data_IF_814281725858
#
_entry.id   IF_814281725858
#
_cell.length_a   1.000
_cell.length_b   1.000
_cell.length_c   1.000
_cell.angle_alpha   90.00
_cell.angle_beta   90.00
_cell.angle_gamma   90.00
#
_symmetry.space_group_name_H-M   'P 1'
#
loop_
_entity.id
_entity.type
_entity.pdbx_description
1 polymer ?
#
# COMPACT_ATOMS: atom_id res chain seq x y z
N UNK A 1 -14.83 -16.63 5.26
CA UNK A 1 -14.28 -15.48 6.12
C UNK A 1 -14.67 -14.13 5.40
N UNK A 2 -15.55 -12.98 5.68
CA UNK A 2 -15.56 -11.93 4.63
C UNK A 2 -14.90 -11.08 5.91
N UNK A 3 -14.39 -9.96 5.05
CA UNK A 3 -13.94 -8.70 5.64
C UNK A 3 -14.61 -7.09 5.16
N UNK A 4 -14.36 -6.58 6.03
CA UNK A 4 -14.94 -5.12 5.48
C UNK A 4 -13.15 -4.36 4.90
N UNK A 5 -13.03 -3.99 4.19
CA UNK A 5 -11.64 -3.92 3.34
C UNK A 5 -11.56 -2.03 2.60
N UNK A 6 -10.92 -1.64 2.79
CA UNK A 6 -10.60 -0.20 2.07
C UNK A 6 -9.12 -0.58 2.23
N UNK A 7 -9.01 -0.66 0.31
CA UNK A 7 -8.05 -1.39 -0.55
C UNK A 7 -7.40 0.27 -1.15
N UNK A 8 -7.44 1.23 -0.85
CA UNK A 8 -7.30 2.35 -1.63
C UNK A 8 -6.73 3.48 -0.70
N UNK A 9 -5.78 3.39 0.02
CA UNK A 9 -5.16 4.21 1.08
C UNK A 9 -3.96 4.73 0.61
N UNK A 10 -3.55 5.86 0.95
CA UNK A 10 -1.81 6.41 0.61
C UNK A 10 -1.28 6.52 1.97
N UNK A 11 -0.29 6.24 2.29
CA UNK A 11 0.81 7.01 2.90
C UNK A 11 1.13 8.22 3.59
N UNK A 12 2.06 8.73 4.24
CA UNK A 12 1.94 10.00 4.38
C UNK A 12 3.24 10.99 3.67
N UNK A 13 3.86 10.08 2.38
CA UNK A 13 4.99 10.11 1.72
C UNK A 13 4.11 10.44 0.23
N UNK A 14 2.45 10.22 -0.09
CA UNK A 14 2.14 10.74 -0.83
C UNK A 14 1.82 12.46 -1.11
N UNK A 15 1.52 13.04 -2.33
CA UNK A 15 1.59 14.33 -2.08
C UNK A 15 -0.17 14.47 -1.46
N UNK A 16 -0.29 15.97 -0.85
CA UNK A 16 -1.22 16.02 -0.01
C UNK A 16 -2.10 15.49 0.40
N UNK A 17 -1.22 14.58 1.57
CA UNK A 17 -1.92 13.56 2.20
C UNK A 17 -1.29 13.94 4.02
N UNK A 18 -2.42 13.53 4.72
CA UNK A 18 -1.74 14.00 6.48
C UNK A 18 -0.73 13.20 6.91
N UNK A 19 0.00 13.85 7.31
CA UNK A 19 1.23 13.37 8.19
C UNK A 19 1.12 12.25 8.97
N UNK A 20 -0.31 12.09 9.78
CA UNK A 20 -0.73 11.18 10.30
C UNK A 20 -1.23 9.31 10.19
N UNK A 21 -0.63 9.43 8.91
CA UNK A 21 -1.04 8.45 7.69
C UNK A 21 -0.01 7.02 8.11
N UNK A 22 0.20 7.37 9.56
CA UNK A 22 0.88 5.86 9.85
C UNK A 22 0.59 5.02 10.22
N UNK A 23 0.86 4.17 9.88
CA UNK A 23 0.69 2.41 10.33
C UNK A 23 -0.27 2.02 11.72
N UNK A 24 0.52 2.79 12.66
CA UNK A 24 -0.45 2.93 14.03
C UNK A 24 -1.97 3.36 14.14
N UNK A 25 -1.55 4.62 13.42
CA UNK A 25 -2.87 5.58 13.46
C UNK A 25 -3.74 4.76 12.57
N UNK A 26 -3.43 4.28 11.57
CA UNK A 26 -4.10 3.41 10.32
C UNK A 26 -4.80 2.07 11.09
N UNK A 27 -4.15 1.46 12.12
CA UNK A 27 -4.73 0.31 12.27
C UNK A 27 -5.49 0.60 13.59
N UNK A 28 -5.47 1.98 14.69
CA UNK A 28 -6.46 2.55 15.48
C UNK A 28 -7.38 3.03 15.12
N UNK A 29 -7.57 3.59 13.88
CA UNK A 29 -8.86 4.10 13.27
C UNK A 29 -9.55 2.88 12.66
N UNK A 30 -9.19 2.18 12.01
CA UNK A 30 -9.90 0.75 11.35
C UNK A 30 -10.57 -0.07 12.57
N UNK A 31 -10.22 0.00 13.33
CA UNK A 31 -10.70 -0.63 14.23
C UNK A 31 -11.83 0.16 14.89
N UNK A 32 -11.56 1.54 15.14
CA UNK A 32 -13.35 2.43 15.52
C UNK A 32 -13.68 2.17 14.21
N UNK A 33 -13.51 2.27 13.25
CA UNK A 33 -14.23 2.07 11.91
C UNK A 33 -14.77 0.66 11.57
N UNK A 34 -14.31 -0.04 12.39
CA UNK A 34 -15.06 -1.66 11.66
C UNK A 34 -14.29 -2.39 10.71
N UNK A 35 -13.03 -1.79 10.27
CA UNK A 35 -12.06 -2.45 8.76
C UNK A 35 -11.40 -3.15 9.27
N UNK A 36 -11.49 -4.64 8.88
CA UNK A 36 -10.40 -5.26 8.64
C UNK A 36 -9.33 -5.71 8.59
N UNK A 37 -9.65 -5.08 7.23
CA UNK A 37 -8.45 -5.05 6.32
C UNK A 37 -8.14 -3.92 5.05
N UNK A 38 -6.87 -3.51 5.56
CA UNK A 38 -6.42 -1.95 4.81
C UNK A 38 -5.73 -2.83 3.96
N UNK A 39 -5.29 -1.55 2.58
CA UNK A 39 -4.38 -1.92 1.83
C UNK A 39 -3.38 -1.08 2.77
N UNK A 40 -1.79 -0.97 2.60
CA UNK A 40 -0.41 -0.16 2.72
C UNK A 40 -0.61 0.73 2.21
N UNK A 41 -1.07 1.04 1.16
CA UNK A 41 -0.46 2.16 0.08
C UNK A 41 1.01 2.48 -0.20
N UNK A 42 1.17 3.05 -1.18
CA UNK A 42 2.53 4.01 -1.57
C UNK A 42 3.43 2.57 -1.08
N UNK A 43 3.54 1.69 -1.72
CA UNK A 43 4.58 0.50 -1.20
C UNK A 43 5.86 0.21 -2.43
N UNK A 44 5.85 1.27 -3.41
CA UNK A 44 7.09 2.14 -4.19
C UNK A 44 7.57 3.45 -3.39
N UNK A 45 7.14 3.78 -2.28
CA UNK A 45 8.28 4.59 -2.19
C UNK A 45 9.22 4.12 -0.50
N UNK A 46 10.80 4.42 -0.83
CA UNK A 46 11.53 3.23 -0.54
C UNK A 46 11.31 3.64 0.95
N UNK A 47 11.37 4.37 2.11
CA UNK A 47 11.23 4.60 3.30
C UNK A 47 9.89 4.27 3.70
N UNK A 48 8.55 4.25 3.32
CA UNK A 48 7.53 3.49 3.69
C UNK A 48 7.61 2.12 3.52
N UNK A 49 7.98 1.40 2.25
CA UNK A 49 8.23 0.32 1.90
C UNK A 49 9.35 -0.96 3.20
N UNK A 50 10.61 -0.23 3.60
CA UNK A 50 11.11 -0.34 4.84
C UNK A 50 10.38 -0.27 5.98
N UNK A 51 9.86 0.77 5.97
CA UNK A 51 8.85 1.05 7.33
C UNK A 51 7.72 -0.09 7.42
N UNK A 52 6.87 -0.68 6.19
CA UNK A 52 6.10 -1.78 6.80
C UNK A 52 6.67 -2.94 6.71
N UNK A 53 7.75 -3.54 6.13
CA UNK A 53 8.93 -4.55 6.62
C UNK A 53 9.21 -4.58 8.24
N UNK A 54 9.43 -3.40 8.72
CA UNK A 54 10.18 -3.27 10.64
C UNK A 54 8.47 -3.02 11.24
N UNK A 55 7.34 -2.42 10.65
CA UNK A 55 6.08 -2.65 11.50
C UNK A 55 5.23 -3.47 11.39
N UNK A 56 4.78 -3.63 10.26
CA UNK A 56 4.00 -5.26 9.95
C UNK A 56 4.09 -6.67 10.04
N UNK A 57 3.79 -7.18 10.86
CA UNK A 57 4.15 -9.01 11.14
C UNK A 57 3.28 -9.41 9.85
N UNK A 58 4.22 -10.57 9.23
CA UNK A 58 4.00 -11.39 7.99
C UNK A 58 3.06 -12.15 8.64
N UNK A 59 1.48 -12.42 7.84
CA UNK A 59 0.95 -13.95 8.57
C UNK A 59 1.13 -14.93 7.74
N UNK A 60 1.91 -15.15 7.10
CA UNK A 60 2.35 -16.08 5.98
C UNK A 60 1.35 -16.62 4.94
N UNK A 61 0.05 -15.73 4.88
CA UNK A 61 -0.83 -16.10 3.71
C UNK A 61 -1.26 -15.02 2.81
N UNK A 62 0.17 -13.90 2.86
CA UNK A 62 -0.12 -13.02 1.76
C UNK A 62 -0.61 -11.31 2.50
N UNK A 63 -0.98 -11.86 3.93
CA UNK A 63 -1.56 -10.58 4.51
C UNK A 63 -0.20 -10.23 5.85
N UNK A 64 -0.22 -9.23 6.58
CA UNK A 64 0.70 -8.61 7.26
C UNK A 64 -0.56 -8.16 8.02
N UNK A 65 -0.16 -7.86 9.76
CA UNK A 65 -0.79 -7.70 11.31
C UNK A 65 -0.24 -7.01 11.56
N UNK A 66 -0.78 -5.56 12.24
CA UNK A 66 -0.47 -4.61 13.29
C UNK A 66 -1.59 -4.44 14.50
N UNK A 67 -1.39 -4.84 15.19
CA UNK A 67 -2.63 -4.67 16.72
C UNK A 67 -3.88 -5.51 16.23
N UNK A 68 -3.98 -6.26 15.39
CA UNK A 68 -4.99 -7.38 14.77
C UNK A 68 -5.78 -6.38 13.85
N UNK A 69 -5.56 -5.53 12.93
CA UNK A 69 -6.00 -5.06 11.97
C UNK A 69 -4.98 -5.93 11.41
N UNK A 70 -5.62 -6.64 9.58
CA UNK A 70 -4.82 -6.88 8.29
C UNK A 70 -4.42 -5.46 7.48
N UNK A 71 -3.58 -5.91 6.93
CA UNK A 71 -3.13 -5.04 5.81
C UNK A 71 -2.80 -6.46 4.74
N UNK A 72 -2.92 -6.09 3.39
CA UNK A 72 -2.85 -6.16 1.93
C UNK A 72 -1.48 -5.04 1.46
N UNK A 73 0.01 -5.69 1.07
CA UNK A 73 0.61 -4.90 0.08
C UNK A 73 0.14 -4.66 -1.03
N UNK A 74 -0.44 -3.15 -1.16
CA UNK A 74 -0.95 -2.42 -2.07
C UNK A 74 -0.35 -0.80 -2.74
N UNK A 75 -0.65 -0.80 -3.93
CA UNK A 75 0.18 0.96 -4.19
C UNK A 75 -1.17 1.34 -5.18
N UNK A 76 -0.81 2.82 -5.79
CA UNK A 76 -1.49 3.56 -6.80
C UNK A 76 0.08 3.82 -7.79
N UNK A 77 -0.57 3.52 -9.28
CA UNK A 77 0.50 3.53 -9.66
C UNK A 77 -0.39 4.66 -10.67
N UNK A 78 0.74 5.72 -11.14
CA UNK A 78 0.28 6.52 -12.05
C UNK A 78 0.91 6.40 -13.35
N UNK A 79 -0.06 6.04 -14.64
CA UNK A 79 -0.03 5.72 -15.66
C UNK A 79 0.29 7.13 -16.21
N UNK A 80 1.44 8.00 -16.37
CA UNK A 80 1.02 9.14 -17.10
C UNK A 80 1.99 8.96 -18.15
N UNK A 81 2.36 8.08 -19.04
CA UNK A 81 2.67 8.02 -20.43
C UNK A 81 2.19 8.07 -21.63
N UNK A 82 2.51 8.70 -22.55
CA UNK A 82 1.99 8.94 -23.82
C UNK A 82 1.54 7.85 -25.04
N UNK A 83 0.26 7.40 -25.38
CA UNK A 83 0.08 5.91 -26.19
C UNK A 83 -1.22 7.01 -27.19
N UNK A 84 -0.34 6.25 -28.30
CA UNK A 84 -1.72 6.95 -29.17
C UNK A 84 -1.57 8.21 -29.65
N UNK A 85 -0.35 8.87 -29.62
CA UNK A 85 -0.63 10.34 -29.48
C UNK A 85 -1.35 11.14 -28.45
N UNK A 86 -2.02 10.84 -27.01
CA UNK A 86 -2.58 11.22 -26.23
C UNK A 86 -1.72 11.12 -25.20
N UNK A 87 -1.16 12.14 -23.96
CA UNK A 87 -0.93 12.01 -22.47
C UNK A 87 -1.78 11.07 -21.85
N UNK A 88 -1.94 10.13 -20.95
CA UNK A 88 -2.77 9.09 -20.02
C UNK A 88 -2.25 9.72 -18.98
N UNK A 89 -3.33 10.02 -17.81
CA UNK A 89 -3.08 9.81 -16.60
C UNK A 89 -4.05 8.88 -15.78
N UNK A 90 -3.74 8.06 -15.91
CA UNK A 90 -4.60 6.59 -15.25
C UNK A 90 -3.97 5.92 -14.11
N UNK A 91 -4.88 6.30 -12.67
CA UNK A 91 -4.52 5.48 -12.04
C UNK A 91 -4.78 3.81 -11.86
N UNK A 92 -4.12 3.02 -11.43
CA UNK A 92 -4.21 1.98 -11.06
C UNK A 92 -3.81 1.03 -10.31
N UNK A 93 -4.83 0.28 -9.19
CA UNK A 93 -3.77 -0.28 -7.92
C UNK A 93 -3.44 -1.58 -8.63
N UNK A 94 -2.28 -1.54 -7.93
CA UNK A 94 -1.78 -3.42 -7.49
C UNK A 94 -1.48 -3.51 -6.47
N UNK A 95 -1.68 -5.09 -6.15
CA UNK A 95 -1.74 -5.36 -4.90
C UNK A 95 -0.17 -6.57 -5.25
N UNK A 96 0.25 -6.78 -4.19
CA UNK A 96 1.67 -7.64 -4.16
C UNK A 96 1.25 -8.73 -2.83
N UNK A 97 1.54 -10.16 -3.01
CA UNK A 97 1.42 -11.39 -2.13
C UNK A 97 2.84 -11.02 -0.94
N UNK A 98 3.92 -10.65 -1.27
CA UNK A 98 4.97 -10.46 -0.16
C UNK A 98 6.19 -9.15 -0.52
N UNK A 99 6.52 -9.01 0.26
CA UNK A 99 7.49 -7.98 0.35
C UNK A 99 8.48 -8.25 -0.53
N UNK A 100 8.98 -9.48 -1.04
CA UNK A 100 9.51 -10.27 -1.82
C UNK A 100 9.22 -9.68 -3.15
N UNK A 101 7.73 -10.02 -3.75
CA UNK A 101 7.27 -9.47 -4.50
C UNK A 101 7.74 -8.15 -5.27
N UNK A 102 6.87 -7.38 -3.94
CA UNK A 102 7.02 -5.64 -3.91
C UNK A 102 8.64 -5.44 -4.24
N UNK A 103 9.57 -6.10 -3.60
CA UNK A 103 11.03 -5.80 -4.14
C UNK A 103 11.05 -5.88 -5.41
N UNK A 104 10.77 -6.84 -5.79
CA UNK A 104 11.48 -7.10 -7.45
C UNK A 104 9.98 -5.74 -8.42
N UNK A 105 8.67 -5.63 -7.60
CA UNK A 105 8.12 -4.22 -8.51
C UNK A 105 9.02 -3.43 -9.03
N UNK A 106 9.45 -2.95 -7.29
CA UNK A 106 10.09 -1.61 -7.14
C UNK A 106 11.51 -1.62 -7.87
N UNK A 107 11.94 -2.51 -8.19
CA UNK A 107 13.36 -2.60 -8.88
C UNK A 107 13.28 -2.84 -10.17
N UNK A 108 12.52 -3.17 -10.37
CA UNK A 108 11.68 -3.34 -12.13
C UNK A 108 11.39 -1.76 -12.67
N UNK A 109 10.19 -0.84 -11.66
CA UNK A 109 9.94 0.51 -11.96
C UNK A 109 11.27 1.51 -11.60
N UNK A 110 12.40 1.09 -11.00
CA UNK A 110 13.28 1.99 -10.68
C UNK A 110 14.23 1.85 -12.08
N UNK A 111 14.04 1.09 -13.19
CA UNK A 111 14.96 1.11 -13.95
C UNK A 111 14.54 2.38 -14.86
N UNK A 112 15.86 3.12 -15.40
CA UNK A 112 15.38 4.02 -16.73
C UNK A 112 14.96 3.30 -17.81
#
# INVERSE_FOLDING_TARGET
>A
MTYAADLHIHSPYARATSRELNFENLSHWAKIKGIDLLATGDFTHPTWFAETGKKLKDTGDGLFELDGVKFVLGTELNCNAPQGGRRRRIHMLAFAPSLETVGRINQALSRK
#
